data_IF_061530831952
#
_entry.id   IF_061530831952
#
_cell.length_a   1.000
_cell.length_b   1.000
_cell.length_c   1.000
_cell.angle_alpha   90.00
_cell.angle_beta   90.00
_cell.angle_gamma   90.00
#
_symmetry.space_group_name_H-M   'P 1'
#
loop_
_entity.id
_entity.type
_entity.pdbx_description
1 polymer ?
#
# COMPACT_ATOMS: atom_id res chain seq x y z
N UNK A 1 79.51 -14.93 -55.53
CA UNK A 1 78.82 -15.59 -54.09
C UNK A 1 77.71 -14.66 -53.72
N UNK A 2 76.72 -14.52 -53.98
CA UNK A 2 75.47 -14.16 -53.36
C UNK A 2 75.05 -14.79 -52.66
N UNK A 3 75.10 -14.59 -51.28
CA UNK A 3 74.78 -15.54 -49.79
C UNK A 3 72.91 -15.02 -49.33
N UNK A 4 71.88 -15.92 -49.52
CA UNK A 4 70.61 -15.17 -49.60
C UNK A 4 70.29 -15.82 -47.87
N UNK A 5 70.20 -14.76 -47.22
CA UNK A 5 69.32 -14.69 -45.72
C UNK A 5 68.34 -14.83 -45.60
N UNK A 6 67.28 -16.07 -45.42
CA UNK A 6 66.17 -16.52 -44.95
C UNK A 6 65.55 -15.72 -44.04
N UNK A 7 64.65 -14.60 -44.05
CA UNK A 7 64.06 -14.15 -43.12
C UNK A 7 62.83 -15.04 -43.01
N UNK A 8 62.74 -15.87 -41.35
CA UNK A 8 61.39 -16.51 -41.10
C UNK A 8 60.51 -15.51 -40.56
N UNK A 9 59.39 -15.10 -40.94
CA UNK A 9 57.73 -14.64 -40.63
C UNK A 9 57.37 -15.65 -39.70
N UNK A 10 57.41 -15.11 -38.61
CA UNK A 10 56.61 -15.75 -37.35
C UNK A 10 55.28 -14.91 -37.27
N UNK A 11 54.38 -15.01 -37.88
CA UNK A 11 52.99 -14.80 -37.59
C UNK A 11 52.67 -14.99 -35.98
N UNK A 12 52.67 -14.30 -35.23
CA UNK A 12 51.57 -14.33 -33.97
C UNK A 12 50.68 -14.33 -34.23
N UNK A 13 49.76 -15.49 -34.23
CA UNK A 13 48.61 -15.30 -33.93
C UNK A 13 48.03 -15.16 -32.17
N UNK A 14 47.74 -13.85 -31.88
CA UNK A 14 47.16 -13.71 -30.83
C UNK A 14 45.53 -14.29 -31.05
N UNK A 15 45.30 -15.03 -30.03
CA UNK A 15 43.97 -15.54 -29.67
C UNK A 15 43.45 -14.44 -28.89
N UNK A 16 43.18 -13.37 -28.92
CA UNK A 16 41.75 -12.60 -28.08
C UNK A 16 40.77 -13.47 -27.98
N UNK A 17 40.92 -14.07 -26.88
CA UNK A 17 40.17 -14.75 -25.93
C UNK A 17 39.12 -13.66 -25.57
N UNK A 18 38.12 -13.00 -26.51
CA UNK A 18 36.54 -12.62 -26.17
C UNK A 18 36.47 -13.57 -25.34
N UNK A 19 36.31 -13.17 -24.47
CA UNK A 19 35.01 -13.14 -23.01
C UNK A 19 33.50 -13.24 -23.37
N UNK A 20 32.95 -13.71 -24.27
CA UNK A 20 31.73 -13.51 -25.04
C UNK A 20 30.72 -13.30 -23.09
N UNK A 21 30.57 -12.27 -22.64
CA UNK A 21 29.83 -11.80 -21.82
C UNK A 21 28.44 -12.76 -22.09
N UNK A 22 28.12 -13.61 -21.30
CA UNK A 22 26.75 -14.13 -21.95
C UNK A 22 25.89 -13.04 -21.15
N UNK A 23 25.11 -12.39 -22.33
CA UNK A 23 24.08 -11.70 -21.68
C UNK A 23 22.34 -12.75 -20.69
N UNK A 24 22.69 -12.35 -19.77
CA UNK A 24 21.68 -13.13 -18.89
C UNK A 24 22.49 -14.24 -18.13
N UNK A 25 23.41 -14.33 -17.11
CA UNK A 25 24.07 -15.42 -16.57
C UNK A 25 23.42 -16.56 -16.35
N UNK A 26 23.60 -18.17 -16.48
CA UNK A 26 22.70 -19.29 -16.91
C UNK A 26 22.51 -19.71 -15.43
N UNK A 27 22.91 -19.00 -14.19
CA UNK A 27 22.26 -19.20 -12.45
C UNK A 27 20.58 -18.44 -13.07
N UNK A 28 20.79 -17.27 -13.17
CA UNK A 28 19.92 -15.74 -12.85
C UNK A 28 18.46 -16.88 -14.38
N UNK A 29 18.81 -17.42 -15.48
CA UNK A 29 17.99 -17.83 -16.45
C UNK A 29 17.44 -19.04 -15.89
N UNK A 30 18.01 -20.25 -14.96
CA UNK A 30 17.52 -21.06 -14.74
C UNK A 30 16.91 -20.85 -13.47
N UNK A 31 17.25 -19.59 -12.39
CA UNK A 31 16.14 -19.46 -11.52
C UNK A 31 14.69 -18.78 -12.19
N UNK A 32 14.71 -17.94 -13.30
CA UNK A 32 13.53 -17.36 -14.09
C UNK A 32 12.69 -18.62 -14.77
N UNK A 33 13.67 -19.43 -15.08
CA UNK A 33 12.77 -20.92 -15.84
C UNK A 33 11.96 -21.71 -15.00
N UNK A 34 12.59 -21.68 -13.83
CA UNK A 34 12.24 -22.56 -12.37
C UNK A 34 10.83 -21.76 -11.54
N UNK A 35 11.63 -20.28 -11.65
CA UNK A 35 10.04 -19.25 -10.95
C UNK A 35 8.99 -19.16 -12.22
N UNK A 36 8.99 -19.36 -13.55
CA UNK A 36 8.32 -19.90 -14.61
C UNK A 36 7.41 -21.11 -14.48
N UNK A 37 7.95 -22.45 -14.00
CA UNK A 37 7.46 -23.24 -14.18
C UNK A 37 6.20 -23.66 -13.16
N UNK A 38 6.38 -22.90 -12.23
CA UNK A 38 5.18 -22.95 -11.14
C UNK A 38 4.34 -22.41 -11.08
N UNK A 39 4.20 -21.58 -12.35
CA UNK A 39 2.95 -20.83 -12.96
C UNK A 39 2.52 -21.05 -14.27
N UNK A 40 1.21 -20.79 -14.17
CA UNK A 40 0.41 -21.47 -15.74
C UNK A 40 -0.79 -19.72 -16.70
N UNK A 41 0.17 -19.35 -17.26
CA UNK A 41 -0.68 -18.20 -18.01
C UNK A 41 -1.02 -18.57 -19.15
N UNK A 42 -2.44 -18.81 -19.09
CA UNK A 42 -3.08 -19.67 -20.70
C UNK A 42 -3.42 -18.60 -21.72
N UNK A 43 -3.91 -17.46 -20.68
CA UNK A 43 -4.48 -16.99 -22.09
C UNK A 43 -3.37 -15.99 -22.66
N UNK A 44 -2.58 -15.09 -22.00
CA UNK A 44 -1.93 -14.21 -22.86
C UNK A 44 -1.00 -13.82 -23.33
N UNK A 45 -0.39 -15.38 -23.23
CA UNK A 45 1.06 -16.07 -23.40
C UNK A 45 2.56 -15.29 -23.10
N UNK A 46 2.30 -14.28 -21.77
CA UNK A 46 3.14 -13.81 -21.82
C UNK A 46 4.74 -14.37 -21.71
N UNK A 47 4.56 -15.51 -21.01
CA UNK A 47 5.73 -16.78 -21.07
C UNK A 47 6.35 -17.29 -22.41
N UNK A 48 5.39 -16.73 -23.81
CA UNK A 48 6.22 -16.65 -25.24
C UNK A 48 7.45 -16.73 -25.71
N UNK A 49 7.49 -15.18 -24.61
CA UNK A 49 8.80 -14.43 -25.47
C UNK A 49 9.95 -14.97 -23.88
N UNK A 50 9.82 -15.87 -23.17
CA UNK A 50 10.72 -16.71 -21.90
C UNK A 50 11.38 -17.90 -22.51
N UNK A 51 11.99 -17.58 -23.81
CA UNK A 51 12.61 -18.55 -24.75
C UNK A 51 14.33 -18.14 -25.19
N UNK A 52 14.99 -19.07 -25.67
CA UNK A 52 16.45 -18.73 -26.04
C UNK A 52 17.58 -18.52 -24.43
N UNK A 53 18.73 -18.05 -24.72
CA UNK A 53 19.62 -17.91 -23.79
C UNK A 53 19.53 -16.41 -23.22
N UNK A 54 19.00 -15.56 -23.80
CA UNK A 54 19.27 -14.35 -23.36
C UNK A 54 17.84 -13.61 -22.69
N UNK A 55 17.95 -14.02 -21.48
CA UNK A 55 16.62 -13.46 -20.47
C UNK A 55 16.86 -11.34 -20.32
N UNK A 56 17.57 -11.37 -20.48
CA UNK A 56 17.91 -9.60 -20.50
C UNK A 56 17.38 -9.34 -22.07
N UNK A 57 17.11 -9.84 -23.02
CA UNK A 57 16.20 -9.54 -24.09
C UNK A 57 15.00 -10.02 -24.79
N UNK A 58 14.27 -8.90 -24.60
CA UNK A 58 12.67 -9.33 -25.02
C UNK A 58 12.26 -10.52 -24.40
N UNK A 59 12.41 -11.20 -22.82
CA UNK A 59 11.45 -11.99 -22.14
C UNK A 59 10.71 -10.71 -21.47
N UNK A 60 9.16 -11.00 -21.80
CA UNK A 60 8.58 -9.98 -20.93
C UNK A 60 8.43 -9.73 -19.23
N UNK A 61 8.75 -8.52 -18.82
CA UNK A 61 9.01 -8.15 -17.67
C UNK A 61 9.80 -8.77 -16.48
N UNK A 62 11.02 -9.19 -17.60
CA UNK A 62 12.50 -9.05 -16.86
C UNK A 62 13.18 -7.98 -17.72
N UNK A 63 13.92 -7.32 -16.50
CA UNK A 63 14.84 -6.10 -16.73
C UNK A 63 16.26 -6.56 -15.85
N UNK A 64 17.52 -6.48 -16.65
CA UNK A 64 18.49 -6.84 -16.39
C UNK A 64 19.47 -5.60 -16.05
N UNK A 65 20.51 -5.37 -15.08
CA UNK A 65 21.55 -4.60 -14.88
C UNK A 65 22.45 -4.46 -16.17
N UNK A 66 22.29 -3.12 -17.20
CA UNK A 66 23.23 -2.90 -18.18
C UNK A 66 24.90 -3.39 -18.00
N UNK A 67 25.40 -3.26 -16.60
CA UNK A 67 26.68 -3.72 -17.03
C UNK A 67 27.15 -5.07 -16.34
N UNK A 68 26.48 -5.45 -15.45
CA UNK A 68 26.60 -6.70 -14.71
C UNK A 68 25.87 -7.79 -15.74
N UNK A 69 25.04 -7.59 -16.43
CA UNK A 69 23.73 -8.15 -17.26
C UNK A 69 23.10 -9.59 -16.45
N UNK A 70 23.32 -9.09 -14.15
CA UNK A 70 22.15 -9.58 -13.85
C UNK A 70 20.49 -9.27 -13.93
N UNK A 71 19.78 -9.84 -14.18
CA UNK A 71 18.57 -9.78 -13.12
C UNK A 71 18.53 -9.10 -12.13
N UNK A 72 17.62 -7.44 -12.71
CA UNK A 72 17.06 -6.78 -10.89
C UNK A 72 15.63 -6.63 -11.18
N UNK A 73 15.04 -6.61 -12.38
CA UNK A 73 13.37 -6.46 -12.02
C UNK A 73 12.52 -7.67 -12.80
N UNK A 74 11.53 -8.08 -11.96
CA UNK A 74 10.37 -8.73 -12.27
C UNK A 74 9.52 -8.10 -12.02
N UNK A 75 8.39 -7.61 -13.26
CA UNK A 75 7.04 -7.26 -13.59
C UNK A 75 6.25 -7.56 -14.23
N UNK A 76 5.61 -8.95 -13.29
CA UNK A 76 4.52 -9.15 -14.70
C UNK A 76 3.05 -8.55 -13.56
N UNK A 77 2.25 -8.05 -14.30
CA UNK A 77 1.00 -7.77 -13.87
C UNK A 77 -0.34 -7.75 -14.80
N UNK A 78 -1.21 -8.59 -14.37
CA UNK A 78 -2.72 -9.04 -14.83
C UNK A 78 -3.33 -8.35 -15.45
N UNK A 79 -3.09 -7.02 -15.59
CA UNK A 79 -4.25 -5.96 -16.48
C UNK A 79 -3.57 -5.96 -17.24
N UNK A 80 -5.04 -5.42 -18.22
CA UNK A 80 -4.48 -5.63 -19.74
C UNK A 80 -4.27 -3.95 -19.98
N UNK A 81 -3.04 -4.08 -20.76
CA UNK A 81 -2.99 -2.66 -21.12
C UNK A 81 -4.15 -2.18 -21.97
N UNK A 82 -4.08 -0.65 -21.83
CA UNK A 82 -5.41 -0.05 -22.64
C UNK A 82 -5.87 -0.60 -23.59
N UNK A 83 -4.46 -0.72 -24.73
CA UNK A 83 -4.72 -0.91 -26.29
C UNK A 83 -5.55 -2.35 -26.52
N UNK A 84 -5.49 -3.21 -25.59
CA UNK A 84 -5.84 -4.10 -25.74
C UNK A 84 -7.37 -4.36 -25.23
N UNK A 85 -8.07 -3.52 -24.82
CA UNK A 85 -9.65 -3.38 -24.15
C UNK A 85 -11.02 -4.53 -25.03
N UNK A 86 -10.83 -4.08 -26.23
CA UNK A 86 -11.99 -4.34 -26.92
C UNK A 86 -12.33 -6.23 -27.40
N UNK A 87 -10.96 -6.74 -27.21
CA UNK A 87 -10.95 -8.15 -27.47
C UNK A 87 -11.05 -8.88 -26.15
N UNK A 88 -10.17 -8.98 -24.83
CA UNK A 88 -9.59 -9.57 -23.88
C UNK A 88 -10.93 -9.62 -22.88
N UNK A 89 -11.69 -8.86 -22.56
CA UNK A 89 -12.94 -8.50 -21.77
C UNK A 89 -13.11 -10.09 -20.95
N UNK A 90 -13.03 -11.23 -21.10
CA UNK A 90 -13.23 -12.37 -20.33
C UNK A 90 -12.18 -13.13 -19.82
N UNK A 91 -10.99 -13.26 -20.14
CA UNK A 91 -9.74 -13.69 -19.63
C UNK A 91 -8.14 -12.88 -19.22
N UNK A 92 -8.64 -12.02 -18.79
CA UNK A 92 -7.05 -11.29 -18.96
C UNK A 92 -7.16 -11.52 -17.13
N UNK A 93 -5.93 -11.24 -17.07
CA UNK A 93 -5.48 -11.19 -15.29
C UNK A 93 -5.82 -12.69 -15.14
N UNK A 94 -5.80 -14.25 -15.07
CA UNK A 94 -5.66 -15.30 -15.10
C UNK A 94 -4.27 -15.85 -15.02
N UNK A 95 -3.70 -15.98 -13.99
CA UNK A 95 -2.64 -16.86 -13.75
C UNK A 95 -2.40 -17.61 -12.34
N UNK A 96 -2.27 -19.09 -12.91
CA UNK A 96 -2.55 -19.77 -11.22
C UNK A 96 -1.06 -20.56 -10.95
N UNK A 97 -1.05 -20.86 -9.60
CA UNK A 97 0.09 -21.13 -9.31
C UNK A 97 1.26 -20.32 -8.03
N UNK A 98 1.90 -20.55 -8.11
CA UNK A 98 2.52 -20.11 -6.66
C UNK A 98 4.01 -19.23 -7.03
N UNK A 99 4.28 -18.49 -5.46
CA UNK A 99 5.48 -17.77 -5.88
C UNK A 99 6.80 -18.53 -5.68
N UNK A 100 7.68 -19.32 -6.37
CA UNK A 100 8.26 -20.25 -6.32
C UNK A 100 9.55 -19.92 -5.77
N UNK A 101 9.95 -20.36 -4.35
CA UNK A 101 11.11 -20.22 -3.95
C UNK A 101 12.68 -19.79 -4.90
N UNK A 102 12.46 -20.51 -5.81
CA UNK A 102 13.70 -20.50 -6.82
C UNK A 102 13.88 -18.93 -7.04
N UNK A 103 12.84 -18.01 -7.06
CA UNK A 103 13.34 -16.40 -7.53
C UNK A 103 14.30 -16.19 -6.40
N UNK A 104 14.34 -16.96 -5.08
CA UNK A 104 15.52 -16.07 -4.27
C UNK A 104 16.84 -16.68 -4.50
N UNK A 105 16.79 -17.23 -5.88
CA UNK A 105 18.80 -17.11 -6.11
C UNK A 105 18.44 -15.84 -7.04
N UNK A 106 18.02 -14.56 -7.38
CA UNK A 106 18.13 -13.49 -8.20
C UNK A 106 18.63 -12.66 -7.34
N UNK A 107 19.89 -13.27 -6.51
CA UNK A 107 20.18 -11.92 -5.22
C UNK A 107 20.63 -10.84 -5.40
N UNK A 108 20.37 -10.23 -7.10
CA UNK A 108 20.74 -9.03 -7.66
C UNK A 108 19.20 -8.35 -7.60
N UNK A 109 18.14 -9.29 -7.20
CA UNK A 109 16.87 -8.78 -7.84
C UNK A 109 16.67 -7.34 -6.92
N UNK A 110 15.81 -6.44 -7.55
CA UNK A 110 15.69 -5.23 -6.89
C UNK A 110 14.28 -4.83 -6.87
N UNK A 111 13.09 -5.03 -7.58
CA UNK A 111 11.51 -4.84 -8.08
C UNK A 111 11.62 -6.60 -8.43
N UNK A 112 10.29 -7.21 -7.63
CA UNK A 112 9.22 -8.01 -7.49
C UNK A 112 8.22 -7.82 -7.93
N UNK A 113 7.10 -7.50 -8.87
CA UNK A 113 6.12 -7.71 -8.99
C UNK A 113 5.55 -8.82 -9.79
N UNK A 114 4.21 -9.19 -8.93
CA UNK A 114 3.33 -10.16 -9.68
C UNK A 114 1.94 -10.10 -9.07
N UNK A 115 1.49 -9.33 -9.78
CA UNK A 115 0.53 -8.63 -9.52
C UNK A 115 -1.21 -8.89 -10.52
N UNK A 116 -2.11 -8.05 -9.35
CA UNK A 116 -3.25 -8.19 -10.47
C UNK A 116 -3.62 -9.87 -11.19
N UNK A 117 -3.25 -10.83 -10.80
CA UNK A 117 -3.63 -12.21 -11.30
C UNK A 117 -4.38 -13.21 -10.74
N UNK A 118 -5.12 -12.22 -9.76
CA UNK A 118 -6.10 -13.19 -8.98
C UNK A 118 -6.45 -14.22 -8.67
N UNK A 119 -5.24 -15.36 -8.69
CA UNK A 119 -5.18 -17.06 -8.98
C UNK A 119 -4.32 -17.40 -8.51
N UNK A 120 -2.90 -15.86 -8.53
CA UNK A 120 -1.80 -17.06 -7.80
C UNK A 120 -1.87 -17.23 -6.34
N UNK A 121 -1.58 -18.19 -5.47
CA UNK A 121 -1.83 -18.92 -4.34
C UNK A 121 -0.65 -19.21 -3.84
N UNK A 122 -0.73 -19.90 -2.57
CA UNK A 122 0.42 -20.49 -1.41
C UNK A 122 0.54 -19.20 -0.81
N UNK A 123 1.95 -19.31 -0.41
CA UNK A 123 2.68 -18.67 0.57
C UNK A 123 3.61 -17.35 -0.04
N UNK A 124 4.04 -16.43 0.81
CA UNK A 124 5.59 -15.73 0.24
C UNK A 124 6.87 -16.80 0.55
N UNK A 125 7.45 -17.10 -0.18
CA UNK A 125 8.34 -17.53 0.55
C UNK A 125 9.20 -17.01 1.30
N UNK A 126 9.62 -17.59 2.71
CA UNK A 126 10.71 -17.07 3.76
C UNK A 126 11.76 -16.95 2.63
N UNK A 127 12.97 -16.89 1.94
CA UNK A 127 13.56 -16.78 1.70
C UNK A 127 13.40 -15.70 0.69
N UNK A 128 12.37 -14.74 0.66
CA UNK A 128 12.19 -13.59 -0.10
C UNK A 128 13.18 -12.59 0.91
N UNK A 129 13.03 -12.57 2.35
CA UNK A 129 13.65 -12.18 3.05
C UNK A 129 15.47 -11.75 3.00
N UNK A 130 15.92 -12.76 2.04
CA UNK A 130 17.37 -12.76 1.80
C UNK A 130 18.10 -11.87 0.66
N UNK A 131 16.84 -11.48 0.02
CA UNK A 131 17.33 -10.48 -1.47
C UNK A 131 17.38 -9.14 -0.88
N UNK A 132 18.23 -8.91 -0.38
CA UNK A 132 19.14 -7.71 0.52
C UNK A 132 19.06 -6.45 -0.50
N UNK A 133 18.76 -6.34 -1.82
CA UNK A 133 19.01 -5.20 -2.83
C UNK A 133 17.10 -4.98 -3.53
N UNK A 134 16.27 -5.77 -2.70
CA UNK A 134 14.67 -5.52 -3.13
C UNK A 134 14.67 -4.49 -2.46
N UNK A 135 14.04 -3.88 -3.35
CA UNK A 135 13.36 -2.00 -3.01
C UNK A 135 11.43 -1.96 -3.10
N UNK A 136 11.10 -2.99 -4.03
CA UNK A 136 9.52 -3.10 -4.50
C UNK A 136 9.46 -4.35 -4.45
N UNK A 137 8.80 -5.23 -3.48
CA UNK A 137 7.57 -6.29 -3.33
C UNK A 137 6.19 -6.16 -3.65
N UNK A 138 5.79 -5.97 -4.73
CA UNK A 138 4.37 -6.20 -5.21
C UNK A 138 3.98 -7.41 -5.34
N UNK A 139 2.89 -7.97 -4.61
CA UNK A 139 2.52 -9.02 -4.74
C UNK A 139 0.35 -8.86 -4.59
N UNK A 140 0.00 -8.42 -4.73
CA UNK A 140 -1.22 -7.39 -4.68
C UNK A 140 -2.68 -8.15 -5.52
N UNK A 141 -3.73 -8.06 -5.51
CA UNK A 141 -4.34 -9.00 -6.18
C UNK A 141 -4.65 -9.83 -6.31
N UNK A 142 -4.01 -11.00 -5.58
CA UNK A 142 -3.92 -12.50 -5.63
C UNK A 142 -4.63 -13.39 -4.56
N UNK A 143 -4.65 -14.34 -4.43
CA UNK A 143 -4.91 -15.57 -3.83
C UNK A 143 -3.89 -15.67 -2.43
N UNK A 144 -2.78 -15.22 -2.22
CA UNK A 144 -1.60 -15.62 -1.55
C UNK A 144 -2.61 -15.58 -0.49
N UNK A 145 -1.36 -16.46 0.77
CA UNK A 145 -1.86 -16.81 1.68
C UNK A 145 -1.03 -17.36 2.38
N UNK A 146 -1.04 -17.84 3.38
CA UNK A 146 0.13 -17.81 5.35
C UNK A 146 0.57 -16.40 5.59
N UNK A 147 1.64 -15.99 6.22
CA UNK A 147 1.90 -15.36 6.75
C UNK A 147 3.00 -14.23 6.09
N UNK A 148 3.12 -12.61 6.41
CA UNK A 148 4.39 -11.76 6.14
C UNK A 148 5.53 -12.52 6.75
N UNK A 149 6.64 -13.02 5.94
CA UNK A 149 7.64 -13.35 6.59
C UNK A 149 8.28 -13.23 8.14
N UNK A 150 8.40 -13.52 8.82
CA UNK A 150 9.21 -13.17 10.38
C UNK A 150 10.25 -12.56 9.87
N UNK A 151 10.93 -12.15 9.53
CA UNK A 151 12.19 -11.68 8.94
C UNK A 151 12.29 -10.26 8.28
N UNK A 152 10.86 -9.94 7.66
CA UNK A 152 10.93 -9.05 6.50
C UNK A 152 11.60 -7.95 7.03
N UNK A 153 11.76 -7.28 8.24
CA UNK A 153 12.67 -6.38 8.36
C UNK A 153 14.86 -6.51 7.85
N UNK A 154 14.61 -7.72 7.23
CA UNK A 154 16.09 -7.77 6.77
C UNK A 154 16.06 -7.01 5.48
N UNK A 155 14.81 -6.56 5.33
CA UNK A 155 14.94 -5.79 3.17
C UNK A 155 15.16 -4.60 3.95
N UNK A 156 16.27 -4.06 4.47
CA UNK A 156 16.81 -2.89 5.00
C UNK A 156 16.80 -1.92 3.55
N UNK A 157 16.39 -2.54 2.58
CA UNK A 157 16.14 -0.96 0.99
C UNK A 157 15.25 -1.24 0.26
N UNK A 158 14.18 -2.28 1.01
CA UNK A 158 13.01 -1.90 0.57
C UNK A 158 12.01 -0.97 0.94
N UNK A 159 11.56 0.05 -0.28
CA UNK A 159 10.99 1.47 -0.43
C UNK A 159 9.35 1.32 -0.73
N UNK A 160 8.84 0.27 -1.34
CA UNK A 160 7.25 -0.52 -1.22
C UNK A 160 7.16 -2.04 -0.76
N UNK A 161 6.24 -1.75 -0.15
CA UNK A 161 5.23 -3.22 0.45
C UNK A 161 4.20 -3.09 0.08
N UNK A 162 3.60 -4.13 -1.38
CA UNK A 162 2.21 -4.19 -1.76
C UNK A 162 1.72 -5.19 -1.38
N UNK A 163 1.23 -5.64 -0.49
CA UNK A 163 0.38 -7.18 -0.29
C UNK A 163 -1.36 -7.23 -0.44
N UNK A 164 -1.54 -5.89 -0.50
CA UNK A 164 -2.81 -5.69 -0.68
C UNK A 164 -4.08 -6.61 -1.22
N UNK A 165 -4.97 -7.08 -1.24
CA UNK A 165 -5.90 -7.72 -1.69
C UNK A 165 -5.42 -9.47 -2.22
N UNK A 166 -5.19 -9.96 -0.54
CA UNK A 166 -5.16 -11.42 -0.62
C UNK A 166 -5.77 -12.32 0.65
N UNK A 167 -5.21 -13.29 0.19
CA UNK A 167 -5.64 -14.33 1.47
C UNK A 167 -4.40 -13.86 2.63
N UNK A 168 -3.68 -13.72 3.04
CA UNK A 168 -2.29 -13.26 4.24
C UNK A 168 -3.39 -12.84 5.36
N UNK A 169 -2.84 -13.99 6.02
CA UNK A 169 -3.37 -14.23 7.72
C UNK A 169 -2.04 -14.00 8.49
N UNK A 170 -2.10 -14.26 10.30
CA UNK A 170 -1.46 -13.84 10.99
C UNK A 170 -1.32 -12.70 11.37
N UNK A 171 0.13 -12.50 12.34
CA UNK A 171 -0.18 -11.00 13.18
C UNK A 171 0.94 -10.13 11.80
N UNK A 172 1.25 -8.81 11.99
CA UNK A 172 2.12 -7.69 11.45
C UNK A 172 3.51 -8.66 12.03
N UNK A 173 4.29 -8.90 11.45
CA UNK A 173 5.85 -8.75 12.12
C UNK A 173 6.25 -7.86 13.09
N UNK A 174 6.86 -8.08 14.53
CA UNK A 174 7.54 -6.84 14.62
C UNK A 174 8.77 -6.47 14.10
N UNK A 175 9.04 -6.93 13.34
CA UNK A 175 10.59 -6.89 12.44
C UNK A 175 10.24 -5.86 11.12
N UNK A 176 9.10 -5.63 11.14
CA UNK A 176 8.44 -4.61 10.07
C UNK A 176 9.18 -3.44 10.15
N UNK A 177 8.68 -2.44 11.72
CA UNK A 177 9.70 -1.83 12.10
C UNK A 177 11.08 -1.33 11.61
N UNK A 178 11.73 -1.80 11.41
CA UNK A 178 13.26 -2.11 11.12
C UNK A 178 13.23 -1.74 9.64
N UNK A 179 12.11 -1.72 8.82
CA UNK A 179 12.29 -0.85 7.38
C UNK A 179 12.79 0.16 7.15
N UNK A 180 13.84 0.82 7.27
CA UNK A 180 14.01 2.05 8.19
C UNK A 180 13.75 3.18 6.55
N UNK A 181 13.63 2.06 5.44
CA UNK A 181 13.43 2.95 3.97
C UNK A 181 11.93 2.49 3.35
N UNK A 182 11.20 1.89 4.20
CA UNK A 182 9.40 2.05 3.42
C UNK A 182 9.11 3.08 3.67
N UNK A 183 8.62 3.53 2.30
CA UNK A 183 7.88 5.00 1.82
C UNK A 183 6.75 4.27 2.01
N UNK A 184 5.70 3.07 0.92
CA UNK A 184 4.49 2.66 0.76
C UNK A 184 4.16 1.45 1.52
N UNK A 185 3.59 1.14 2.23
CA UNK A 185 2.87 -0.09 3.29
C UNK A 185 1.63 -0.40 2.63
N UNK A 186 1.52 -1.37 1.87
CA UNK A 186 -0.55 -1.67 1.65
C UNK A 186 -0.58 -3.28 1.86
N UNK A 187 -1.20 -3.46 2.88
CA UNK A 187 -1.61 -4.85 3.81
C UNK A 187 -3.48 -5.17 3.43
N UNK A 188 -4.00 -3.73 3.20
CA UNK A 188 -5.53 -3.79 2.85
C UNK A 188 -6.53 -5.11 2.06
N UNK A 189 -7.23 -5.18 3.01
CA UNK A 189 -8.11 -6.08 2.43
C UNK A 189 -7.48 -7.55 2.47
N UNK A 190 -6.83 -7.94 3.52
CA UNK A 190 -6.60 -9.42 4.10
C UNK A 190 -7.07 -9.96 5.27
N UNK A 191 -6.28 -10.50 5.96
CA UNK A 191 -7.01 -11.31 7.20
C UNK A 191 -5.62 -11.51 8.34
N UNK A 192 -5.24 -10.15 8.27
CA UNK A 192 -4.33 -10.22 8.90
C UNK A 192 -5.01 -9.78 10.10
N UNK A 193 -4.43 -10.06 11.33
CA UNK A 193 -5.00 -10.07 12.93
C UNK A 193 -3.63 -9.26 14.17
N UNK A 194 -4.37 -9.43 15.03
CA UNK A 194 -3.45 -8.86 16.44
C UNK A 194 -3.27 -7.57 16.30
N UNK A 195 -2.29 -7.05 16.99
CA UNK A 195 -2.10 -6.11 17.40
C UNK A 195 -0.83 -5.09 16.18
N UNK A 196 -1.36 -3.74 16.32
CA UNK A 196 -0.26 -3.09 15.47
C UNK A 196 1.43 -2.97 16.71
N UNK A 197 2.41 -3.18 15.81
CA UNK A 197 3.91 -2.84 17.07
C UNK A 197 3.57 -1.38 17.23
N UNK A 198 3.23 -1.55 18.72
CA UNK A 198 4.01 -0.50 19.96
C UNK A 198 4.87 0.45 19.29
N UNK A 199 5.82 0.07 18.45
CA UNK A 199 6.98 1.55 17.89
C UNK A 199 6.76 1.41 16.38
N UNK A 200 5.14 0.86 15.99
CA UNK A 200 5.04 1.20 14.62
C UNK A 200 5.30 2.69 13.88
N UNK A 201 5.86 3.35 14.95
CA UNK A 201 6.13 4.74 14.53
C UNK A 201 7.72 4.98 14.42
N UNK A 202 8.43 3.80 14.16
CA UNK A 202 10.02 3.68 13.92
C UNK A 202 9.75 4.09 12.42
N UNK A 203 8.89 3.90 11.44
CA UNK A 203 8.61 3.65 9.74
C UNK A 203 8.50 5.43 9.31
N UNK A 204 9.86 5.83 9.92
CA UNK A 204 10.00 7.42 9.95
C UNK A 204 9.94 7.72 8.55
N UNK A 205 10.33 6.86 7.20
CA UNK A 205 9.62 7.19 5.78
C UNK A 205 8.83 7.35 5.06
N UNK A 206 7.61 6.41 6.02
CA UNK A 206 6.39 5.94 5.86
C UNK A 206 5.37 7.11 5.33
N UNK A 207 5.11 7.50 4.02
CA UNK A 207 4.05 8.23 3.32
C UNK A 207 2.97 7.83 3.27
N UNK A 208 2.42 6.77 3.11
CA UNK A 208 1.18 5.91 2.94
C UNK A 208 1.42 4.41 3.70
N UNK A 209 0.24 4.22 4.28
CA UNK A 209 0.14 3.18 5.05
C UNK A 209 -1.35 2.51 5.16
N UNK A 210 -1.78 1.61 4.03
CA UNK A 210 -3.17 1.20 4.25
C UNK A 210 -3.42 -0.41 4.65
N UNK A 211 -3.94 -0.14 5.60
CA UNK A 211 -4.42 -1.69 6.76
C UNK A 211 -5.93 -1.61 6.50
N UNK A 212 -6.54 -1.09 5.67
CA UNK A 212 -7.86 -1.62 5.84
C UNK A 212 -8.16 -3.25 5.31
N UNK A 213 -9.77 -3.12 6.04
CA UNK A 213 -10.46 -4.52 5.51
C UNK A 213 -9.28 -5.72 6.09
N UNK A 214 -9.00 -5.56 7.24
CA UNK A 214 -8.21 -6.88 8.06
C UNK A 214 -9.04 -7.00 9.41
N UNK A 215 -8.46 -8.02 9.94
CA UNK A 215 -9.11 -8.40 11.35
C UNK A 215 -8.02 -7.86 12.53
N UNK A 216 -7.58 -6.89 12.20
CA UNK A 216 -6.55 -6.23 12.93
C UNK A 216 -7.12 -5.48 14.56
N UNK A 217 -6.89 -5.36 15.92
CA UNK A 217 -6.92 -5.82 17.26
C UNK A 217 -6.13 -4.67 18.08
N UNK A 218 -6.21 -4.46 19.08
CA UNK A 218 -5.75 -3.34 20.19
C UNK A 218 -6.28 -2.16 20.26
N UNK A 219 -5.65 -1.06 20.78
CA UNK A 219 -5.49 0.34 20.56
C UNK A 219 -4.68 0.69 19.32
N UNK A 220 -4.70 1.58 18.80
CA UNK A 220 -3.83 2.14 17.84
C UNK A 220 -2.66 3.21 18.64
N UNK A 221 -1.52 2.47 18.31
CA UNK A 221 -0.39 2.86 18.74
C UNK A 221 0.15 4.64 18.34
N UNK A 222 0.30 5.23 19.61
CA UNK A 222 0.46 6.69 19.50
C UNK A 222 1.74 6.62 18.89
N UNK A 223 2.69 5.96 19.25
CA UNK A 223 4.42 5.86 18.28
C UNK A 223 3.91 6.44 16.89
N UNK A 224 2.63 6.48 16.60
CA UNK A 224 2.50 6.55 14.66
C UNK A 224 2.83 8.06 14.51
N UNK A 225 2.22 8.97 15.37
CA UNK A 225 2.41 10.57 15.76
C UNK A 225 3.92 10.90 15.37
N UNK A 226 4.70 9.77 15.53
CA UNK A 226 6.58 10.60 15.10
C UNK A 226 6.68 10.20 13.62
N UNK A 227 5.55 9.34 13.05
CA UNK A 227 6.04 9.66 11.32
C UNK A 227 5.98 11.15 11.03
N UNK A 228 6.74 12.15 10.34
CA UNK A 228 6.62 13.35 10.19
C UNK A 228 6.22 13.13 8.33
N UNK A 229 6.45 12.01 7.65
CA UNK A 229 6.04 12.20 6.41
C UNK A 229 4.75 11.05 6.09
N UNK A 230 3.87 10.78 7.29
CA UNK A 230 3.11 9.83 6.67
C UNK A 230 1.53 11.04 6.44
N UNK A 231 1.25 10.64 5.17
CA UNK A 231 -0.19 11.57 4.77
C UNK A 231 -1.32 10.77 4.44
N UNK A 232 -1.32 9.54 4.01
CA UNK A 232 -2.54 8.51 4.26
C UNK A 232 -2.12 7.42 5.34
N UNK A 233 -2.70 7.22 5.85
CA UNK A 233 -3.70 6.57 6.89
C UNK A 233 -4.49 5.71 6.72
N UNK A 234 -4.66 4.45 6.31
CA UNK A 234 -6.29 3.74 6.65
C UNK A 234 -6.35 2.76 7.35
N UNK A 235 -6.76 3.03 8.27
CA UNK A 235 -7.29 1.57 9.60
C UNK A 235 -7.93 1.37 9.57
N UNK A 236 -9.24 1.63 8.33
CA UNK A 236 -10.53 1.55 8.70
C UNK A 236 -10.96 -0.34 8.00
N UNK A 237 -12.52 -0.41 8.51
CA UNK A 237 -12.95 -1.96 8.41
C UNK A 237 -11.62 -2.89 9.61
N UNK A 238 -11.47 -2.68 10.55
CA UNK A 238 -11.08 -3.69 11.58
C UNK A 238 -11.72 -3.28 12.74
N UNK A 239 -10.60 -3.98 13.71
CA UNK A 239 -11.14 -4.69 15.19
C UNK A 239 -10.50 -3.20 16.08
N UNK A 240 -10.52 -2.40 15.85
CA UNK A 240 -9.38 -1.44 17.02
C UNK A 240 -10.56 -0.96 18.00
N UNK A 241 -9.68 -1.00 19.27
CA UNK A 241 -10.25 -0.27 20.27
C UNK A 241 -9.67 1.03 20.66
N UNK A 242 -10.07 1.16 21.80
CA UNK A 242 -10.34 2.53 22.28
C UNK A 242 -9.90 3.59 21.91
N UNK A 243 -9.36 4.84 22.69
CA UNK A 243 -9.41 6.06 22.30
C UNK A 243 -8.53 6.46 20.93
N UNK A 244 -8.74 7.59 20.01
CA UNK A 244 -8.36 8.00 18.84
C UNK A 244 -7.09 8.97 20.07
N UNK A 245 -5.57 8.68 19.09
CA UNK A 245 -4.64 9.33 19.65
C UNK A 245 -4.66 10.55 19.98
N UNK A 246 -4.45 11.24 20.24
CA UNK A 246 -4.62 13.13 20.26
C UNK A 246 -3.45 13.54 19.55
N UNK A 247 -2.50 12.90 19.92
CA UNK A 247 -0.95 13.67 19.32
C UNK A 247 -1.55 13.54 17.32
N UNK A 248 -2.30 12.81 16.96
CA UNK A 248 -2.47 13.08 15.83
C UNK A 248 -2.87 14.22 15.23
N UNK A 249 -3.66 15.51 16.03
CA UNK A 249 -3.78 16.68 15.60
C UNK A 249 -2.52 17.11 14.86
N UNK A 250 -1.35 16.73 15.64
CA UNK A 250 -0.14 17.83 15.95
C UNK A 250 0.73 16.95 14.33
N UNK A 251 0.00 16.03 13.47
CA UNK A 251 0.70 15.62 12.08
C UNK A 251 0.59 16.66 11.15
N UNK A 252 1.34 17.55 10.96
CA UNK A 252 0.77 18.07 9.66
C UNK A 252 0.61 18.21 8.48
N UNK A 253 1.88 16.83 7.91
CA UNK A 253 1.06 16.13 6.85
C UNK A 253 0.10 15.16 6.61
N UNK A 254 -0.07 14.98 7.69
CA UNK A 254 -1.37 13.94 7.68
C UNK A 254 -2.49 14.77 7.35
N UNK A 255 -3.09 14.18 5.69
CA UNK A 255 -4.10 14.57 4.76
C UNK A 255 -5.61 13.93 4.85
N UNK A 256 -5.32 12.10 4.66
CA UNK A 256 -6.06 11.46 5.10
C UNK A 256 -5.76 10.28 6.45
N UNK A 257 -6.86 10.64 7.06
CA UNK A 257 -7.53 9.82 8.36
C UNK A 257 -8.65 8.72 7.91
N UNK A 258 -8.55 7.62 7.63
CA UNK A 258 -10.05 7.10 7.28
C UNK A 258 -9.40 6.11 8.88
N UNK A 259 -10.77 6.07 10.05
CA UNK A 259 -10.72 4.93 10.95
C UNK A 259 -12.34 4.42 10.87
N UNK A 260 -12.94 4.86 10.00
CA UNK A 260 -14.09 3.83 10.18
C UNK A 260 -14.32 2.77 10.24
N UNK A 261 -15.43 2.11 10.52
CA UNK A 261 -16.00 0.48 10.85
C UNK A 261 -15.27 0.03 11.80
N UNK A 262 -14.85 0.28 12.67
CA UNK A 262 -13.84 0.15 14.09
C UNK A 262 -14.64 -0.05 15.45
N UNK A 263 -14.15 0.12 16.61
CA UNK A 263 -14.95 -0.42 18.09
C UNK A 263 -13.72 1.08 18.68
N UNK A 264 -13.30 2.03 18.11
CA UNK A 264 -13.11 3.06 19.10
C UNK A 264 -14.27 3.45 19.44
N UNK A 265 -13.64 4.17 21.01
CA UNK A 265 -14.71 4.68 21.48
C UNK A 265 -13.76 6.25 22.80
N UNK A 266 -14.53 6.71 23.67
CA UNK A 266 -13.92 8.33 23.75
C UNK A 266 -14.57 9.10 23.02
N UNK A 267 -13.66 10.37 23.02
CA UNK A 267 -14.16 11.97 22.69
C UNK A 267 -13.10 11.91 21.42
N UNK A 268 -14.12 12.84 20.53
CA UNK A 268 -13.16 13.41 19.11
C UNK A 268 -11.54 14.19 19.84
N UNK A 269 -10.64 14.00 19.70
CA UNK A 269 -9.47 15.16 20.26
C UNK A 269 -9.84 16.49 19.16
N UNK A 270 -9.96 17.34 20.04
CA UNK A 270 -10.03 18.61 19.56
C UNK A 270 -9.13 18.93 18.38
N UNK A 271 -7.80 18.29 18.98
CA UNK A 271 -6.59 18.34 17.81
C UNK A 271 -6.61 17.82 16.73
N UNK A 272 -7.54 17.02 16.34
CA UNK A 272 -7.59 16.84 15.04
C UNK A 272 -7.54 17.11 14.17
N UNK A 273 -9.55 17.89 14.51
CA UNK A 273 -10.40 18.48 14.18
C UNK A 273 -10.02 20.13 13.94
N UNK A 274 -8.88 20.27 14.53
CA UNK A 274 -8.34 21.49 14.80
C UNK A 274 -6.93 21.80 13.66
N UNK A 275 -7.02 20.71 12.95
CA UNK A 275 -5.48 20.46 12.16
C UNK A 275 -5.65 20.89 10.46
N UNK A 276 -4.95 22.15 10.51
CA UNK A 276 -4.82 22.37 9.01
C UNK A 276 -4.38 21.61 7.94
N UNK A 277 -3.88 20.84 7.67
CA UNK A 277 -3.37 20.14 7.10
C UNK A 277 -4.80 18.38 6.41
N UNK A 278 -5.42 18.43 7.33
CA UNK A 278 -6.62 17.43 7.25
C UNK A 278 -7.34 17.52 6.03
N UNK A 279 -7.74 16.85 4.95
CA UNK A 279 -8.51 16.84 4.21
C UNK A 279 -9.39 15.78 3.79
N UNK A 280 -9.36 14.54 4.85
CA UNK A 280 -10.15 13.46 4.75
C UNK A 280 -9.75 12.83 6.07
N UNK A 281 -11.58 13.10 6.35
CA UNK A 281 -11.00 12.79 7.95
C UNK A 281 -12.74 11.60 8.40
N UNK A 282 -12.42 10.59 8.20
CA UNK A 282 -13.53 9.15 8.20
C UNK A 282 -13.10 8.83 9.48
N UNK A 283 -14.25 8.94 10.38
CA UNK A 283 -14.30 7.96 12.01
C UNK A 283 -16.09 7.69 12.06
N UNK A 284 -16.44 7.56 11.12
CA UNK A 284 -17.97 6.96 10.94
C UNK A 284 -17.48 5.56 11.22
N UNK A 285 -19.08 4.83 11.71
CA UNK A 285 -19.16 3.63 12.05
C UNK A 285 -18.20 3.23 13.87
N UNK A 286 -18.41 4.13 14.14
CA UNK A 286 -17.15 3.29 15.77
C UNK A 286 -18.48 4.00 17.23
N UNK A 287 -17.65 3.72 17.81
CA UNK A 287 -18.58 4.08 19.72
C UNK A 287 -17.72 5.25 20.04
N UNK A 288 -17.48 6.49 19.36
CA UNK A 288 -17.78 7.74 19.72
C UNK A 288 -18.46 8.10 20.28
N UNK A 289 -18.71 9.09 21.11
CA UNK A 289 -19.10 9.78 22.42
C UNK A 289 -18.65 11.07 22.94
N UNK A 290 -19.59 11.95 23.48
CA UNK A 290 -19.26 13.38 23.90
C UNK A 290 -19.68 14.21 22.61
N UNK A 291 -19.08 15.37 22.37
CA UNK A 291 -19.77 16.45 21.94
C UNK A 291 -18.69 16.62 20.40
N UNK A 292 -18.86 16.73 19.69
CA UNK A 292 -18.07 17.81 18.55
C UNK A 292 -17.87 18.65 18.74
N UNK A 293 -16.21 19.29 19.01
CA UNK A 293 -15.32 20.06 19.51
C UNK A 293 -15.56 21.51 19.02
N UNK A 294 -16.06 22.48 19.51
CA UNK A 294 -16.10 23.91 18.36
C UNK A 294 -14.40 24.45 18.30
N UNK A 295 -13.42 23.51 17.41
CA UNK A 295 -12.76 24.37 17.45
C UNK A 295 -12.14 24.69 15.80
N UNK A 296 -13.58 24.78 14.72
CA UNK A 296 -12.83 24.80 13.24
C UNK A 296 -13.03 26.12 13.09
N UNK A 297 -12.13 26.91 11.87
CA UNK A 297 -11.67 27.94 11.64
C UNK A 297 -11.62 28.26 10.29
N UNK A 298 -11.42 29.84 9.76
CA UNK A 298 -10.78 29.65 8.55
C UNK A 298 -9.52 29.12 7.61
N UNK A 299 -9.02 28.47 8.42
CA UNK A 299 -7.71 27.26 7.85
C UNK A 299 -8.07 25.88 7.31
N UNK A 300 -9.50 25.51 8.29
CA UNK A 300 -10.05 24.21 8.24
C UNK A 300 -10.78 24.41 6.84
N UNK A 301 -10.20 22.65 6.24
CA UNK A 301 -10.70 22.32 5.03
C UNK A 301 -10.41 20.96 5.01
N UNK A 302 -11.81 20.62 4.29
CA UNK A 302 -12.11 18.74 4.45
C UNK A 302 -12.98 18.79 3.30
N UNK A 303 -12.27 17.91 2.28
CA UNK A 303 -12.97 17.53 1.08
C UNK A 303 -14.00 16.08 1.34
N UNK A 304 -13.72 15.41 2.88
CA UNK A 304 -14.71 14.64 3.33
C UNK A 304 -14.49 14.88 5.32
N UNK A 305 -15.36 14.70 6.14
CA UNK A 305 -15.78 15.14 7.53
C UNK A 305 -17.16 14.16 7.53
N UNK A 306 -16.87 12.65 8.18
CA UNK A 306 -17.64 11.61 8.08
C UNK A 306 -17.36 11.19 9.88
N UNK A 307 -18.54 11.85 10.61
CA UNK A 307 -18.74 11.36 11.66
C UNK A 307 -19.95 10.35 12.08
N UNK A 308 -20.54 10.27 10.98
CA UNK A 308 -22.02 9.18 11.07
C UNK A 308 -21.72 7.89 11.77
N UNK A 309 -22.79 7.46 12.15
CA UNK A 309 -22.74 6.10 13.00
C UNK A 309 -22.15 6.03 14.60
N UNK A 310 -22.29 7.20 14.91
CA UNK A 310 -21.35 7.16 16.82
C UNK A 310 -22.71 7.21 17.89
N UNK A 311 -21.94 7.73 19.09
CA UNK A 311 -22.82 7.94 19.83
C UNK A 311 -22.47 9.38 20.33
N UNK A 312 -22.00 10.47 19.57
CA UNK A 312 -22.03 11.54 19.58
C UNK A 312 -23.16 12.33 19.99
N UNK A 313 -23.00 13.75 20.68
CA UNK A 313 -23.64 14.06 21.68
C UNK A 313 -24.30 15.96 21.23
N UNK A 314 -25.12 16.85 22.31
CA UNK A 314 -24.62 18.22 22.48
C UNK A 314 -25.30 18.72 20.58
N UNK A 315 -24.88 19.77 20.64
CA UNK A 315 -24.86 20.29 19.12
C UNK A 315 -23.70 20.36 17.65
N UNK A 316 -24.48 20.34 16.80
CA UNK A 316 -23.04 21.02 15.45
C UNK A 316 -22.19 22.21 15.65
N UNK A 317 -21.15 22.59 16.00
CA UNK A 317 -20.15 23.50 16.05
C UNK A 317 -20.85 24.52 15.70
N UNK A 318 -20.92 25.89 15.90
CA UNK A 318 -20.99 27.04 14.80
C UNK A 318 -20.28 27.03 14.14
N UNK A 319 -18.88 27.18 14.88
CA UNK A 319 -17.70 27.27 14.08
C UNK A 319 -17.41 26.84 12.66
N UNK A 320 -18.23 25.86 12.85
CA UNK A 320 -18.17 24.96 11.31
C UNK A 320 -18.56 25.89 9.95
N UNK A 321 -19.55 26.82 10.91
CA UNK A 321 -19.80 27.83 9.50
C UNK A 321 -18.05 28.91 8.98
N UNK A 322 -17.58 28.71 9.87
CA UNK A 322 -16.25 29.30 9.26
C UNK A 322 -15.30 28.94 9.01
N UNK A 323 -15.67 27.62 8.02
CA UNK A 323 -14.53 26.66 7.96
C UNK A 323 -14.48 27.25 6.12
N UNK A 324 -13.38 27.16 5.53
CA UNK A 324 -12.88 27.23 4.47
C UNK A 324 -13.80 26.66 3.21
N UNK A 325 -13.34 24.93 4.00
CA UNK A 325 -14.55 24.55 2.64
C UNK A 325 -14.37 22.98 3.38
N UNK A 326 -16.27 22.33 2.99
CA UNK A 326 -16.49 21.26 3.34
C UNK A 326 -17.34 20.55 3.02
N UNK A 327 -16.20 19.83 1.21
CA UNK A 327 -17.13 19.09 0.51
C UNK A 327 -17.99 18.25 0.75
N UNK A 328 -17.85 17.55 1.78
CA UNK A 328 -18.85 16.31 2.07
C UNK A 328 -18.77 16.39 3.71
N UNK A 329 -20.24 16.66 4.07
CA UNK A 329 -20.41 16.37 5.91
C UNK A 329 -20.97 15.19 6.03
N UNK A 330 -20.50 14.32 7.08
CA UNK A 330 -21.78 12.86 7.38
C UNK A 330 -21.75 13.26 8.82
N UNK A 331 -22.40 13.53 9.22
CA UNK A 331 -23.10 13.74 11.12
C UNK A 331 -24.42 12.45 11.27
N UNK A 332 -24.54 12.27 10.69
CA UNK A 332 -26.11 11.24 10.74
C UNK A 332 -25.75 10.11 11.82
N UNK A 333 -26.91 9.28 12.06
CA UNK A 333 -27.13 8.26 12.77
C UNK A 333 -25.61 8.79 14.29
N UNK A 334 -26.68 9.53 15.02
CA UNK A 334 -25.92 10.56 16.73
C UNK A 334 -27.08 10.63 16.77
N UNK A 335 -26.67 11.08 18.46
CA UNK A 335 -27.36 11.89 19.53
C UNK A 335 -27.57 13.25 19.42
N UNK A 336 -27.23 13.98 18.30
CA UNK A 336 -26.83 15.01 18.05
C UNK A 336 -28.17 16.42 18.58
N UNK A 337 -28.52 17.27 18.69
CA UNK A 337 -30.03 18.38 19.07
C UNK A 337 -29.41 19.49 18.64
N UNK A 338 -30.64 20.50 18.38
CA UNK A 338 -30.26 21.74 18.18
C UNK A 338 -30.07 22.07 16.79
N UNK A 339 -30.48 23.26 16.25
CA UNK A 339 -29.94 23.72 15.04
C UNK A 339 -28.81 23.80 14.13
N UNK A 340 -29.43 22.93 13.13
CA UNK A 340 -28.50 22.97 12.19
C UNK A 340 -27.73 24.69 12.15
N UNK A 341 -25.95 24.79 11.70
CA UNK A 341 -25.63 26.67 11.84
C UNK A 341 -26.22 26.72 10.06
N UNK A 342 -26.23 27.75 9.71
CA UNK A 342 -26.52 28.43 8.71
C UNK A 342 -25.19 28.87 7.96
N UNK A 343 -25.30 28.97 6.39
CA UNK A 343 -24.01 29.25 6.03
C UNK A 343 -23.60 28.77 4.68
N UNK A 344 -22.34 29.15 4.11
CA UNK A 344 -22.00 28.44 3.10
C UNK A 344 -21.65 26.79 3.00
N UNK A 345 -20.82 26.33 3.77
CA UNK A 345 -20.80 24.81 4.13
C UNK A 345 -21.65 24.18 3.89
N UNK A 346 -23.10 24.47 4.84
CA UNK A 346 -23.91 23.81 5.05
C UNK A 346 -25.18 23.84 3.59
N UNK A 347 -24.72 24.85 2.93
CA UNK A 347 -26.05 25.11 1.53
C UNK A 347 -26.39 24.14 0.40
N UNK A 348 -25.00 23.31 0.25
CA UNK A 348 -25.10 22.21 -0.78
C UNK A 348 -25.04 20.65 0.22
N UNK A 349 -25.59 20.77 1.22
CA UNK A 349 -25.40 19.56 1.91
C UNK A 349 -27.22 18.81 2.55
N UNK A 350 -27.33 17.53 2.13
CA UNK A 350 -28.34 16.71 1.80
C UNK A 350 -28.83 16.92 3.52
N UNK A 351 -30.31 16.65 3.10
CA UNK A 351 -30.84 15.93 4.31
C UNK A 351 -30.27 14.76 5.50
N UNK A 352 -29.95 13.85 4.50
CA UNK A 352 -29.52 12.45 4.99
C UNK A 352 -28.10 12.04 5.37
N UNK A 353 -27.42 13.40 5.65
CA UNK A 353 -25.87 14.06 6.19
C UNK A 353 -26.70 14.37 8.04
N UNK A 354 -27.53 14.74 7.89
CA UNK A 354 -28.01 15.15 9.52
C UNK A 354 -28.85 14.09 9.76
N UNK A 355 -29.53 13.37 9.47
CA UNK A 355 -30.87 12.58 9.81
C UNK A 355 -30.33 11.38 10.73
N UNK A 356 -31.59 10.79 11.27
CA UNK A 356 -31.36 9.55 12.48
C UNK A 356 -30.84 10.43 13.94
N UNK A 357 -30.94 11.62 14.18
CA UNK A 357 -30.03 12.23 14.93
C UNK A 357 -31.78 12.58 16.15
N UNK A 358 -31.42 12.70 17.30
CA UNK A 358 -32.53 13.27 18.70
C UNK A 358 -32.98 13.94 18.31
N UNK A 359 -32.64 15.14 17.87
CA UNK A 359 -33.75 16.25 17.83
C UNK A 359 -33.08 17.48 17.35
N UNK A 360 -31.58 17.36 16.19
CA UNK A 360 -31.97 18.17 15.19
C UNK A 360 -32.28 18.95 14.18
N UNK A 361 -32.65 19.91 14.08
CA UNK A 361 -33.93 21.08 13.42
C UNK A 361 -33.03 21.85 12.61
N UNK A 362 -34.04 22.99 11.95
CA UNK A 362 -33.03 23.65 10.42
C UNK A 362 -33.22 23.12 8.76
N UNK A 363 -33.04 24.28 8.18
CA UNK A 363 -32.42 23.59 7.18
C UNK A 363 -31.26 22.74 6.96
N UNK A 364 -31.29 21.56 6.31
CA UNK A 364 -31.84 21.08 5.42
C UNK A 364 -33.30 20.13 6.20
N UNK A 365 -32.95 19.71 7.66
CA UNK A 365 -34.10 19.10 7.86
C UNK A 365 -35.32 20.25 8.19
N UNK A 366 -36.56 19.49 8.83
CA UNK A 366 -37.66 20.43 9.60
C UNK A 366 -37.14 21.62 10.23
N UNK A 367 -38.25 22.89 10.21
CA UNK A 367 -38.06 23.92 11.18
C UNK A 367 -38.41 23.21 12.64
N UNK A 368 -37.24 23.82 13.59
CA UNK A 368 -36.97 23.84 14.91
C UNK A 368 -39.15 24.36 15.20
#
# INVERSE_FOLDING_TARGET
MASFSSLSFQTLILFAVISAVTPCPPSDRAALLAFRAALTEPYMGIFNSWSGYNCCQGWYGVTCDPTTYRVTDITLRGEPSEKNLQNLRRSSGLMTGNISPEICNLDNLTTLVVADWKSISGEIPSCVTSLSLLRILDLSGNQISGVIPVDIGKLQRLAVLNLGDNAISGKIPASIVDLAGLMHLDLGNNKISGELPSDFGKLGMLSRALLSQNNLTGSIPSSISKMNRLADLDLSMNQFTGSIPVEFGQMKVLSILKLDSNSLSGQIPSTLLNNAGMGILNLSRNGLEGTIPDVFGTKSYFMALDLSFNKLTGRIPGSLSATRFIGHLDVSYNHLCGTIPIGAPFDHLDEVSFSNNDCLCGNPLKTC
#
